data_IF_619630340458
#
_entry.id   IF_619630340458
#
_cell.length_a   1.000
_cell.length_b   1.000
_cell.length_c   1.000
_cell.angle_alpha   90.00
_cell.angle_beta   90.00
_cell.angle_gamma   90.00
#
_symmetry.space_group_name_H-M   'P 1'
#
loop_
_entity.id
_entity.type
_entity.pdbx_description
1 polymer ?
#
# COMPACT_ATOMS: atom_id res chain seq x y z
N UNK A 1 -15.47 6.25 16.87
CA UNK A 1 -14.62 6.45 16.32
C UNK A 1 -14.42 5.27 14.63
N UNK A 2 -14.36 6.06 13.34
CA UNK A 2 -14.08 5.69 12.91
C UNK A 2 -12.70 4.74 12.63
N UNK A 3 -12.58 3.40 12.49
CA UNK A 3 -11.11 3.15 12.97
C UNK A 3 -11.31 1.80 13.22
N UNK A 4 -12.14 1.10 13.05
CA UNK A 4 -12.50 -0.50 12.69
C UNK A 4 -11.59 -1.50 11.81
N UNK A 5 -11.06 -0.66 10.92
CA UNK A 5 -9.65 -1.03 9.96
C UNK A 5 -8.19 -1.12 10.45
N UNK A 6 -7.80 -2.15 10.74
CA UNK A 6 -6.38 -2.43 11.54
C UNK A 6 -5.59 -3.05 10.22
N UNK A 7 -4.43 -2.52 10.11
CA UNK A 7 -3.59 -3.39 9.59
C UNK A 7 -2.41 -3.10 9.84
N UNK A 8 -1.39 -4.02 9.83
CA UNK A 8 0.21 -4.28 10.47
C UNK A 8 1.25 -4.25 8.99
N UNK A 9 1.71 -3.55 9.14
CA UNK A 9 2.67 -3.55 8.24
C UNK A 9 4.37 -3.45 8.66
N UNK A 10 5.20 -4.64 7.66
CA UNK A 10 6.18 -4.52 8.08
C UNK A 10 6.99 -4.19 7.01
N UNK A 11 8.48 -3.99 7.32
CA UNK A 11 9.56 -3.23 6.14
C UNK A 11 10.54 -4.00 6.15
N UNK A 12 11.35 -4.94 5.60
CA UNK A 12 12.70 -5.75 5.68
C UNK A 12 13.56 -4.41 4.62
N UNK A 13 13.80 -3.84 5.25
CA UNK A 13 15.34 -2.74 4.44
C UNK A 13 15.53 -3.34 3.32
N UNK A 14 16.74 -2.62 2.64
CA UNK A 14 17.57 -2.94 1.61
C UNK A 14 18.65 -4.09 2.19
N UNK A 15 18.07 -5.43 1.35
CA UNK A 15 18.99 -6.51 1.90
C UNK A 15 19.68 -7.19 0.93
N UNK A 16 20.55 -7.87 0.63
CA UNK A 16 21.37 -8.63 -0.29
C UNK A 16 19.84 -9.30 -0.67
N UNK A 17 20.24 -9.76 -2.57
CA UNK A 17 19.06 -10.43 -3.17
C UNK A 17 19.94 -12.13 -3.84
N UNK A 18 19.59 -13.01 -4.03
CA UNK A 18 19.92 -13.86 -4.85
C UNK A 18 19.95 -13.33 -6.03
N UNK A 19 21.34 -13.53 -6.72
CA UNK A 19 21.93 -13.05 -7.87
C UNK A 19 20.61 -13.38 -8.95
N UNK A 20 19.75 -14.83 -8.54
CA UNK A 20 18.63 -15.16 -9.83
C UNK A 20 17.88 -14.01 -10.16
N UNK A 21 17.55 -13.18 -9.34
CA UNK A 21 16.54 -12.27 -8.92
C UNK A 21 16.86 -10.20 -8.72
N UNK A 22 18.34 -10.29 -9.00
CA UNK A 22 19.13 -9.30 -8.66
C UNK A 22 18.51 -8.23 -10.00
N UNK A 23 18.57 -7.17 -10.11
CA UNK A 23 18.50 -5.79 -10.52
C UNK A 23 19.65 -5.27 -10.84
N UNK A 24 20.52 -5.12 -11.71
CA UNK A 24 21.43 -4.41 -11.81
C UNK A 24 21.27 -2.71 -11.68
N UNK A 25 20.54 -2.22 -12.18
CA UNK A 25 20.03 -0.78 -12.22
C UNK A 25 18.84 -0.12 -11.44
N UNK A 26 18.55 -1.11 -10.64
CA UNK A 26 17.38 -1.28 -9.31
C UNK A 26 17.12 -1.88 -8.31
N UNK A 27 16.95 -1.19 -7.45
CA UNK A 27 16.11 -1.97 -5.89
C UNK A 27 14.95 -2.94 -6.42
N UNK A 28 14.81 -4.49 -5.51
CA UNK A 28 13.60 -4.97 -6.21
C UNK A 28 12.44 -4.95 -4.72
N UNK A 29 11.07 -4.65 -6.00
CA UNK A 29 10.45 -4.20 -4.19
C UNK A 29 9.49 -5.42 -4.50
N UNK A 30 9.20 -6.51 -3.37
CA UNK A 30 8.57 -6.91 -3.39
C UNK A 30 7.24 -6.62 -2.09
N UNK A 31 5.96 -7.01 -2.54
CA UNK A 31 5.05 -6.84 -1.77
C UNK A 31 4.64 -7.99 -1.27
N UNK A 32 3.50 -8.11 -0.31
CA UNK A 32 3.18 -9.31 0.55
C UNK A 32 2.37 -8.96 1.07
N UNK A 33 1.17 -9.42 0.95
CA UNK A 33 -0.24 -9.20 1.56
C UNK A 33 -0.90 -10.42 1.88
N UNK A 34 -1.53 -10.13 3.57
CA UNK A 34 -1.85 -11.54 4.06
C UNK A 34 -2.99 -11.53 4.37
N UNK A 35 -4.37 -11.87 3.98
CA UNK A 35 -5.58 -12.20 4.71
C UNK A 35 -5.40 -12.75 5.92
N UNK A 36 -6.82 -12.58 6.75
CA UNK A 36 -6.72 -13.19 7.74
C UNK A 36 -7.42 -14.30 7.79
N UNK A 37 -7.94 -14.95 6.79
CA UNK A 37 -7.99 -16.32 6.21
C UNK A 37 -7.15 -16.25 5.43
N UNK A 38 -6.53 -17.54 5.72
CA UNK A 38 -5.05 -18.13 4.92
C UNK A 38 -5.72 -18.98 3.45
N UNK A 39 -6.08 -18.69 2.75
CA UNK A 39 -6.66 -18.50 1.27
C UNK A 39 -6.22 -17.83 0.28
N UNK A 40 -5.39 -18.28 -0.33
CA UNK A 40 -4.52 -17.11 -1.59
C UNK A 40 -5.84 -17.01 -2.48
N UNK A 41 -6.34 -16.18 -2.47
CA UNK A 41 -6.98 -15.43 -3.28
C UNK A 41 -7.08 -14.24 -4.48
N UNK A 42 -7.60 -14.13 -5.60
CA UNK A 42 -7.08 -13.78 -6.98
C UNK A 42 -7.22 -12.02 -6.08
N UNK A 43 -8.14 -11.59 -5.07
CA UNK A 43 -8.01 -10.11 -4.49
C UNK A 43 -7.20 -9.89 -3.70
N UNK A 44 -6.30 -10.89 -3.03
CA UNK A 44 -4.70 -10.65 -2.42
C UNK A 44 -3.80 -10.47 -3.52
N UNK A 45 -3.57 -10.90 -4.35
CA UNK A 45 -3.03 -10.45 -5.47
C UNK A 45 -2.86 -9.42 -6.24
N UNK A 46 -4.23 -9.05 -6.51
CA UNK A 46 -4.60 -7.18 -7.05
C UNK A 46 -4.35 -6.87 -6.11
N UNK A 47 -4.40 -6.44 -4.57
CA UNK A 47 -3.95 -5.82 -3.58
C UNK A 47 -2.61 -5.61 -3.75
N UNK A 48 -1.34 -6.66 -3.71
CA UNK A 48 -0.28 -6.53 -3.50
C UNK A 48 -0.14 -5.88 -4.69
N UNK A 49 0.02 -5.78 -6.02
CA UNK A 49 0.04 -5.60 -7.23
C UNK A 49 -0.43 -4.19 -7.02
N UNK A 50 -1.28 -3.90 -6.89
CA UNK A 50 -1.71 -2.52 -6.18
C UNK A 50 -0.79 -1.62 -5.57
N UNK A 51 -0.56 -2.46 -4.07
CA UNK A 51 0.06 -1.30 -3.43
C UNK A 51 1.49 -1.35 -4.21
N UNK A 52 2.39 -2.58 -4.52
CA UNK A 52 3.28 -2.52 -5.16
C UNK A 52 3.60 -1.39 -6.47
N UNK A 53 2.69 -1.22 -7.15
CA UNK A 53 2.89 -0.35 -8.05
C UNK A 53 2.60 1.58 -7.45
N UNK A 54 1.76 1.34 -6.37
CA UNK A 54 1.74 2.69 -5.76
C UNK A 54 3.22 3.09 -4.73
N UNK A 55 3.65 2.07 -4.06
CA UNK A 55 5.10 2.06 -3.76
C UNK A 55 6.32 2.39 -4.52
N UNK A 56 6.17 1.64 -5.53
CA UNK A 56 7.45 1.81 -6.62
C UNK A 56 7.45 3.46 -7.26
N UNK A 57 6.33 3.84 -7.52
CA UNK A 57 6.45 5.08 -7.99
C UNK A 57 7.00 5.72 -7.24
N UNK A 58 7.27 5.81 -5.93
CA UNK A 58 7.75 6.78 -4.39
C UNK A 58 9.15 6.45 -4.33
N UNK A 59 9.38 5.08 -4.46
CA UNK A 59 10.90 4.62 -3.96
C UNK A 59 11.82 5.31 -4.99
N UNK A 60 13.15 6.14 -4.39
CA UNK A 60 14.11 5.74 -4.86
C UNK A 60 14.93 4.42 -5.19
N UNK A 61 15.08 4.09 -6.44
CA UNK A 61 15.46 2.41 -6.69
C UNK A 61 17.01 2.69 -7.46
N UNK A 62 17.08 4.15 -7.13
CA UNK A 62 18.46 3.96 -7.97
C UNK A 62 19.47 4.76 -6.95
N UNK A 63 18.92 4.43 -6.16
CA UNK A 63 20.12 4.28 -4.64
C UNK A 63 20.73 3.19 -4.16
N UNK A 64 19.77 2.11 -4.47
CA UNK A 64 20.39 0.71 -3.72
C UNK A 64 20.39 -0.01 -4.95
N UNK A 65 21.35 -0.62 -6.33
CA UNK A 65 21.16 -1.14 -6.83
C UNK A 65 21.43 -2.40 -6.40
N UNK A 66 20.95 -3.92 -7.14
CA UNK A 66 21.09 -4.70 -6.40
C UNK A 66 20.56 -5.49 -4.90
N UNK A 67 19.42 -4.51 -4.75
CA UNK A 67 19.25 -4.43 -3.18
C UNK A 67 17.51 -5.21 -3.36
N UNK A 68 17.07 -6.17 -2.39
CA UNK A 68 15.50 -5.95 -2.30
C UNK A 68 14.64 -5.24 -0.92
N UNK A 69 13.82 -4.57 -1.10
CA UNK A 69 13.06 -4.36 -0.34
C UNK A 69 11.85 -4.98 -0.42
N UNK A 70 11.62 -6.18 1.22
CA UNK A 70 10.42 -7.04 1.10
C UNK A 70 9.07 -5.98 2.13
N UNK A 71 8.11 -5.90 1.75
CA UNK A 71 6.84 -5.08 2.01
C UNK A 71 6.22 -6.25 2.70
N UNK A 72 5.74 -7.02 4.32
CA UNK A 72 4.90 -7.79 3.93
C UNK A 72 3.83 -7.34 5.09
N UNK A 73 2.04 -7.20 5.04
CA UNK A 73 1.10 -6.46 5.11
C UNK A 73 0.31 -7.63 5.49
N UNK A 74 -0.37 -7.77 6.97
CA UNK A 74 -1.13 -8.28 7.49
C UNK A 74 -2.44 -7.76 7.80
N UNK A 75 -3.57 -8.46 7.29
CA UNK A 75 -4.90 -7.52 7.49
C UNK A 75 -5.33 -8.26 9.08
N UNK A 76 -5.49 -7.11 10.42
CA UNK A 76 -5.40 -7.53 11.34
C UNK A 76 -7.31 -7.26 11.71
N UNK A 77 -8.03 -6.37 10.68
CA UNK A 77 -9.77 -6.00 10.79
C UNK A 77 -9.45 -5.64 9.98
N UNK A 78 -10.93 -5.70 9.02
CA UNK A 78 -11.46 -4.93 7.88
C UNK A 78 -12.98 -4.42 7.96
N UNK A 79 -13.24 -3.39 7.74
CA UNK A 79 -14.60 -2.57 7.50
C UNK A 79 -14.45 -2.19 7.19
N UNK A 80 -14.13 -2.12 5.70
CA UNK A 80 -14.48 -1.52 4.17
C UNK A 80 -13.15 -0.68 3.86
N UNK A 81 -12.35 -0.38 4.37
CA UNK A 81 -11.08 0.82 3.94
C UNK A 81 -9.55 0.14 3.91
N UNK A 82 -9.90 -1.38 3.55
CA UNK A 82 -8.49 -1.99 3.58
C UNK A 82 -7.63 -1.44 2.88
N UNK A 83 -7.98 -1.55 1.09
CA UNK A 83 -6.80 -0.81 0.65
C UNK A 83 -6.20 0.51 0.72
N UNK A 84 -6.94 1.71 1.37
CA UNK A 84 -6.12 2.82 1.49
C UNK A 84 -5.44 2.41 2.96
N UNK A 85 -6.22 1.55 4.01
CA UNK A 85 -5.51 1.25 5.11
C UNK A 85 -3.99 0.68 4.83
N UNK A 86 -4.09 -0.46 4.02
CA UNK A 86 -2.71 -1.08 3.55
C UNK A 86 -1.69 -0.23 2.98
N UNK A 87 -1.77 0.40 1.79
CA UNK A 87 -0.97 2.18 1.15
C UNK A 87 -0.51 2.96 2.58
N UNK A 88 -1.25 3.16 3.23
CA UNK A 88 -1.32 4.45 4.30
C UNK A 88 0.14 3.31 5.17
N UNK A 89 -0.22 2.27 5.59
CA UNK A 89 0.55 1.42 6.35
C UNK A 89 1.77 1.29 5.70
N UNK A 90 1.79 0.87 4.49
CA UNK A 90 3.00 0.47 3.64
C UNK A 90 4.04 1.61 3.98
N UNK A 91 3.27 2.95 3.44
CA UNK A 91 4.36 3.84 3.67
C UNK A 91 4.61 4.91 4.40
N UNK A 92 4.01 4.37 5.79
CA UNK A 92 4.78 4.68 7.11
C UNK A 92 5.63 3.44 7.31
N UNK A 93 5.64 2.29 7.41
CA UNK A 93 6.52 1.06 7.76
C UNK A 93 7.64 1.39 6.49
N UNK A 94 7.74 1.70 5.38
CA UNK A 94 8.84 2.26 4.86
C UNK A 94 9.74 3.57 5.27
N UNK A 95 9.02 4.64 5.78
CA UNK A 95 9.59 5.63 5.93
C UNK A 95 10.11 5.32 7.17
N UNK A 96 9.36 4.31 8.35
CA UNK A 96 10.32 4.17 9.75
C UNK A 96 11.38 3.13 8.85
N UNK A 97 11.41 2.26 8.33
CA UNK A 97 12.37 1.55 7.82
C UNK A 97 13.90 2.73 7.42
N UNK A 98 13.60 3.62 6.81
CA UNK A 98 14.85 4.60 6.53
C UNK A 98 14.58 4.28 4.92
N UNK A 99 13.86 3.57 3.91
CA UNK A 99 13.86 3.71 2.47
C UNK A 99 13.85 5.08 1.81
N UNK A 100 14.77 5.33 1.11
CA UNK A 100 15.20 6.75 0.49
C UNK A 100 13.01 6.75 -0.96
N UNK A 101 13.21 7.75 -0.51
CA UNK A 101 11.39 8.06 -1.01
C UNK A 101 11.70 9.50 -1.41
N UNK A 102 10.88 9.64 -2.96
CA UNK A 102 10.81 11.02 -3.67
C UNK A 102 9.54 11.82 -2.59
N UNK A 103 8.61 10.77 -1.77
CA UNK A 103 7.84 11.52 -1.21
C UNK A 103 7.25 10.34 -0.57
N UNK A 104 5.70 11.27 0.09
CA UNK A 104 4.80 10.09 0.69
C UNK A 104 3.57 9.69 -0.09
N UNK A 105 3.04 8.48 0.10
CA UNK A 105 1.68 8.70 -0.56
C UNK A 105 0.67 8.30 0.59
N UNK A 106 -0.19 8.97 0.03
CA UNK A 106 -1.62 8.60 0.80
C UNK A 106 -2.82 7.73 0.17
N UNK A 107 -3.57 7.30 1.00
CA UNK A 107 -4.75 6.67 0.07
C UNK A 107 -5.96 6.99 1.28
N UNK A 108 -7.49 7.11 0.53
CA UNK A 108 -8.07 7.26 0.70
C UNK A 108 -9.63 6.65 -0.24
N UNK A 109 -10.67 6.16 0.87
CA UNK A 109 -11.54 5.72 0.26
C UNK A 109 -12.93 6.46 -0.06
N UNK A 110 -13.46 6.84 -1.10
CA UNK A 110 -14.79 7.74 -0.94
C UNK A 110 -16.05 6.51 -1.97
N UNK A 111 -17.42 6.41 -1.09
CA UNK A 111 -17.98 6.05 -1.84
C UNK A 111 -18.70 7.09 -2.13
N UNK A 112 -19.67 6.91 -3.52
CA UNK A 112 -21.32 7.65 -3.79
C UNK A 112 -22.24 7.02 -3.09
N UNK A 113 -23.00 7.43 -2.11
CA UNK A 113 -24.20 6.48 -1.97
C UNK A 113 -25.43 7.99 -1.64
N UNK A 114 -26.80 6.80 -2.14
CA UNK A 114 -28.18 8.08 -2.19
C UNK A 114 -27.81 9.63 -2.61
N UNK A 115 -27.06 9.77 -3.98
CA UNK A 115 -26.45 10.96 -4.34
C UNK A 115 -25.60 11.66 -3.56
N UNK A 116 -24.85 11.19 -3.01
CA UNK A 116 -23.78 12.22 -1.71
C UNK A 116 -22.77 11.11 -1.88
N UNK A 117 -21.60 11.81 -1.49
CA UNK A 117 -20.03 11.21 -1.35
C UNK A 117 -19.88 11.36 -0.12
N UNK A 118 -19.52 10.29 0.51
CA UNK A 118 -19.52 9.83 1.90
C UNK A 118 -17.98 9.46 1.62
N UNK A 119 -16.70 10.59 2.60
CA UNK A 119 -15.52 10.22 2.71
C UNK A 119 -15.45 9.09 3.75
N UNK A 120 -14.28 7.81 3.67
CA UNK A 120 -14.48 6.59 4.48
C UNK A 120 -15.66 5.30 4.81
N UNK A 121 -15.77 5.26 3.66
CA UNK A 121 -17.18 4.59 4.00
C UNK A 121 -16.98 3.06 4.69
N UNK A 122 -17.80 2.79 5.48
CA UNK A 122 -18.18 1.66 6.06
C UNK A 122 -18.31 0.56 5.19
N UNK A 123 -18.50 -0.67 5.42
CA UNK A 123 -18.22 -2.05 5.33
C UNK A 123 -19.77 -2.08 4.54
N UNK A 124 -20.93 -1.47 5.56
CA UNK A 124 -22.34 -1.51 5.20
C UNK A 124 -22.47 -0.57 4.01
N UNK A 125 -21.99 0.82 4.28
CA UNK A 125 -22.22 1.67 3.29
C UNK A 125 -21.63 1.34 1.55
N UNK A 126 -20.47 0.91 1.65
CA UNK A 126 -20.09 -0.04 0.49
C UNK A 126 -20.91 -1.28 -0.03
N UNK A 127 -21.80 -1.78 0.40
CA UNK A 127 -22.40 -2.52 -0.03
C UNK A 127 -23.43 -1.91 -0.60
N UNK A 128 -24.26 -0.79 -0.26
CA UNK A 128 -25.17 -0.08 -0.72
C UNK A 128 -24.82 1.09 -1.65
N UNK A 129 -23.31 1.21 -1.72
CA UNK A 129 -23.17 2.27 -2.61
C UNK A 129 -23.28 1.69 -4.12
N UNK A 130 -23.61 2.19 -5.19
CA UNK A 130 -23.65 2.29 -6.89
C UNK A 130 -22.41 1.84 -7.11
N UNK A 131 -21.63 3.04 -6.43
CA UNK A 131 -20.24 3.25 -7.63
C UNK A 131 -19.55 3.24 -5.74
N UNK A 132 -18.33 3.14 -6.11
CA UNK A 132 -17.10 2.70 -5.04
C UNK A 132 -15.79 3.30 -5.77
N UNK A 133 -15.41 4.89 -5.44
CA UNK A 133 -14.05 5.60 -5.68
C UNK A 133 -12.81 5.55 -4.73
N UNK A 134 -11.77 4.65 -5.08
CA UNK A 134 -10.47 4.48 -4.28
C UNK A 134 -9.59 5.58 -4.86
N UNK A 135 -9.45 6.89 -4.26
CA UNK A 135 -8.60 8.01 -4.59
C UNK A 135 -7.66 7.78 -3.57
N UNK A 136 -6.53 7.40 -4.67
CA UNK A 136 -5.11 7.64 -4.00
C UNK A 136 -4.79 8.43 -4.55
N UNK A 137 -3.96 9.54 -3.69
CA UNK A 137 -3.69 10.59 -3.47
C UNK A 137 -1.80 10.67 -3.59
N UNK A 138 -1.31 10.67 -4.18
CA UNK A 138 0.72 10.57 -4.17
C UNK A 138 0.25 12.35 -3.70
N UNK A 139 0.64 12.21 -2.52
CA UNK A 139 1.55 13.39 -1.80
C UNK A 139 2.77 14.38 -1.99
N UNK A 140 2.92 14.72 -3.35
CA UNK A 140 4.20 14.95 -4.35
C UNK A 140 4.16 16.74 -3.70
N UNK A 141 5.54 16.97 -3.29
CA UNK A 141 6.18 18.14 -3.10
C UNK A 141 7.22 18.65 -2.18
N UNK A 142 8.30 17.11 -2.09
CA UNK A 142 9.44 17.70 -1.73
C UNK A 142 10.24 18.65 -2.76
N UNK A 143 10.30 19.82 -2.39
CA UNK A 143 10.92 20.69 -3.00
C UNK A 143 12.19 20.37 -4.01
N UNK A 144 12.08 20.63 -5.30
CA UNK A 144 13.58 20.94 -5.66
C UNK A 144 12.79 22.40 -6.35
N UNK A 145 13.25 23.37 -6.17
CA UNK A 145 13.94 24.77 -6.97
C UNK A 145 15.27 23.94 -8.12
#
# INVERSE_FOLDING_TARGET
MHGETAVQASVYGPYEIKVSKELCDKAVVEVSFLSKVHSIDINERFIEFFIRNAVESVIITSMHPRTSINITIQEITNSGNLLACCVNAACLALLDAGVPMHGLVAAASIAFVDNKLVPFPSAKEIKLSESALYVLKVLVKALSE
#
